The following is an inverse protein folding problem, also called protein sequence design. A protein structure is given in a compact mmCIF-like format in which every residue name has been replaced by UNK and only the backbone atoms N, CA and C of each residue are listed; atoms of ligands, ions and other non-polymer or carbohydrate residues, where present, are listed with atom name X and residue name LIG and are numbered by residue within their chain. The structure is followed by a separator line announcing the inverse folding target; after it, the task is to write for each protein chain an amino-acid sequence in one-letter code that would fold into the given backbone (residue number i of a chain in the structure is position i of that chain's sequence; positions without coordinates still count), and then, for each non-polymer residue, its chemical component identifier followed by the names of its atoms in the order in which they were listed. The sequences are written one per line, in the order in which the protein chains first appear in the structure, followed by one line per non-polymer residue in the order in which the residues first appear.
data_IF_026317440953
#
_entry.id   IF_026317440953
#
_cell.length_a   1.000
_cell.length_b   1.000
_cell.length_c   1.000
_cell.angle_alpha   90.00
_cell.angle_beta   90.00
_cell.angle_gamma   90.00
#
_symmetry.space_group_name_H-M   'P 1'
#
loop_
_entity.id
_entity.type
_entity.pdbx_description
1 polymer ?
#
# COMPACT_ATOMS: atom_id res chain seq x y z
N UNK A 1 -18.00 -18.50 13.23
CA UNK A 1 -17.93 -17.66 12.21
C UNK A 1 -17.58 -18.91 11.07
N UNK A 2 -18.03 -18.83 9.98
CA UNK A 2 -17.95 -20.04 8.75
C UNK A 2 -17.17 -19.52 8.40
N UNK A 3 -15.98 -20.45 7.49
CA UNK A 3 -14.93 -20.28 6.50
C UNK A 3 -15.40 -21.40 5.81
N UNK A 4 -16.00 -20.85 4.43
CA UNK A 4 -16.23 -21.84 2.74
C UNK A 4 -15.46 -21.87 2.34
N UNK A 5 -14.60 -22.93 1.69
CA UNK A 5 -13.56 -23.25 0.78
C UNK A 5 -13.99 -23.91 -0.42
N UNK A 6 -14.46 -23.76 -1.41
CA UNK A 6 -14.58 -23.90 -2.63
C UNK A 6 -16.14 -25.00 -2.33
N UNK A 7 -17.02 -24.19 -1.77
CA UNK A 7 -18.39 -24.89 -1.64
C UNK A 7 -18.30 -26.03 -0.24
N UNK A 8 -16.81 -26.13 0.51
CA UNK A 8 -16.92 -26.99 1.34
C UNK A 8 -16.87 -26.27 2.98
N UNK A 9 -17.23 -26.62 3.83
CA UNK A 9 -17.01 -25.74 5.04
C UNK A 9 -15.99 -26.28 5.96
N UNK A 10 -15.06 -25.60 5.95
CA UNK A 10 -13.74 -25.62 6.75
C UNK A 10 -13.55 -25.01 8.22
N UNK A 11 -14.87 -25.06 8.74
CA UNK A 11 -14.60 -24.09 10.19
C UNK A 11 -14.03 -24.89 11.56
N UNK A 12 -13.90 -25.68 11.03
CA UNK A 12 -13.23 -26.74 12.26
C UNK A 12 -12.00 -27.03 12.18
N UNK A 13 -11.28 -26.21 10.96
CA UNK A 13 -9.90 -26.81 10.54
C UNK A 13 -9.03 -25.57 10.94
N UNK A 14 -9.66 -23.99 11.57
CA UNK A 14 -8.60 -23.17 11.87
C UNK A 14 -9.17 -22.63 12.98
N UNK A 15 -7.84 -22.36 13.73
CA UNK A 15 -7.81 -22.25 15.52
C UNK A 15 -7.85 -20.33 15.52
N UNK A 16 -7.62 -19.73 14.43
CA UNK A 16 -7.40 -18.15 14.11
C UNK A 16 -8.00 -17.60 12.59
N UNK A 17 -8.47 -17.04 12.67
CA UNK A 17 -8.62 -16.18 11.27
C UNK A 17 -8.81 -14.63 11.39
N UNK A 18 -7.81 -13.55 10.44
CA UNK A 18 -7.80 -12.49 10.81
C UNK A 18 -8.55 -11.71 9.12
N UNK A 19 -9.32 -10.59 9.37
CA UNK A 19 -10.03 -10.07 8.46
C UNK A 19 -9.72 -8.71 8.45
N UNK A 20 -9.26 -7.83 7.67
CA UNK A 20 -8.74 -7.03 7.53
C UNK A 20 -8.43 -5.99 6.29
N UNK A 21 -8.58 -4.88 6.24
CA UNK A 21 -8.13 -3.79 5.15
C UNK A 21 -7.39 -2.56 5.74
N UNK A 22 -6.64 -1.75 4.45
CA UNK A 22 -6.08 -0.73 4.56
C UNK A 22 -6.29 -0.10 3.75
N UNK A 23 -6.25 1.58 3.77
CA UNK A 23 -6.39 2.47 2.93
C UNK A 23 -5.66 2.67 1.62
N UNK A 24 -4.77 2.05 1.91
CA UNK A 24 -3.19 1.83 0.99
C UNK A 24 -3.37 0.57 0.16
N UNK A 25 -4.62 0.12 0.53
CA UNK A 25 -5.04 -1.42 -0.25
C UNK A 25 -6.10 -1.31 -0.92
N UNK A 26 -6.33 -1.89 -2.10
CA UNK A 26 -7.59 -1.58 -3.09
C UNK A 26 -8.05 -3.28 -2.11
N UNK A 27 -7.66 -4.11 -2.35
CA UNK A 27 -8.15 -5.30 -1.57
C UNK A 27 -8.56 -5.88 -0.28
N UNK A 28 -9.38 -6.24 0.79
CA UNK A 28 -9.37 -6.67 2.12
C UNK A 28 -8.32 -8.37 1.48
N UNK A 29 -8.10 -8.50 3.06
CA UNK A 29 -7.48 -9.74 3.26
C UNK A 29 -7.43 -10.52 4.56
N UNK A 30 -7.72 -11.83 4.02
CA UNK A 30 -8.56 -12.89 5.07
C UNK A 30 -7.24 -14.14 5.27
N UNK A 31 -6.79 -13.93 6.24
CA UNK A 31 -5.56 -15.01 6.73
C UNK A 31 -6.04 -15.94 7.50
N UNK A 32 -5.58 -17.29 7.35
CA UNK A 32 -6.15 -18.14 8.26
C UNK A 32 -5.21 -19.51 8.18
N UNK A 33 -5.27 -20.17 9.30
CA UNK A 33 -3.78 -21.44 9.31
C UNK A 33 -4.93 -22.77 9.58
N UNK A 34 -4.46 -24.14 8.31
CA UNK A 34 -5.17 -24.67 8.40
C UNK A 34 -4.18 -25.95 9.35
N UNK A 35 -4.70 -26.62 9.53
CA UNK A 35 -3.83 -27.39 10.53
C UNK A 35 -3.64 -28.80 9.62
N UNK A 36 -2.33 -29.28 9.02
CA UNK A 36 -1.36 -30.14 8.43
C UNK A 36 -0.59 -31.08 8.96
N UNK A 37 -0.48 -32.07 8.64
CA UNK A 37 0.34 -32.89 9.03
C UNK A 37 1.10 -34.19 8.00
N UNK A 38 2.25 -34.66 7.41
CA UNK A 38 2.69 -35.24 6.43
C UNK A 38 2.62 -36.44 7.32
N UNK A 39 2.13 -36.93 8.28
CA UNK A 39 2.72 -38.20 9.10
C UNK A 39 1.37 -38.78 9.45
N UNK A 40 0.50 -37.75 10.23
CA UNK A 40 -0.70 -37.93 10.87
C UNK A 40 -1.84 -38.53 9.84
N UNK A 41 -2.16 -40.28 10.10
CA UNK A 41 -3.21 -40.55 9.12
C UNK A 41 -4.67 -40.13 9.37
N UNK A 42 -4.91 -39.99 10.85
CA UNK A 42 -5.70 -39.39 11.09
C UNK A 42 -6.47 -38.26 10.95
N UNK A 43 -5.29 -37.37 10.52
CA UNK A 43 -5.66 -36.30 10.35
C UNK A 43 -6.34 -35.63 8.76
N UNK A 44 -7.53 -35.01 8.87
CA UNK A 44 -8.44 -34.96 7.80
C UNK A 44 -7.80 -34.22 6.54
N UNK A 45 -7.51 -34.53 5.45
CA UNK A 45 -6.80 -34.03 4.81
C UNK A 45 -7.96 -32.47 3.80
N UNK A 46 -7.19 -31.49 4.01
CA UNK A 46 -7.89 -30.50 3.43
C UNK A 46 -6.98 -30.10 2.59
N UNK A 47 -7.61 -29.94 1.22
CA UNK A 47 -7.36 -29.42 -0.30
C UNK A 47 -7.19 -27.19 -0.10
N UNK A 48 -6.47 -27.17 -0.28
CA UNK A 48 -6.46 -25.51 -0.47
C UNK A 48 -6.02 -25.41 -1.52
N UNK A 49 -6.84 -25.41 -3.06
CA UNK A 49 -5.90 -25.13 -4.50
C UNK A 49 -6.14 -23.68 -4.58
N UNK A 50 -5.18 -23.02 -5.61
CA UNK A 50 -5.06 -21.47 -5.55
C UNK A 50 -6.20 -21.05 -6.19
N UNK A 51 -6.10 -19.55 -6.30
CA UNK A 51 -7.63 -19.03 -6.60
C UNK A 51 -8.85 -19.89 -6.27
N UNK A 52 -8.80 -20.56 -4.92
CA UNK A 52 -10.02 -21.14 -5.28
C UNK A 52 -10.80 -19.99 -4.51
N UNK A 53 -12.40 -19.89 -4.64
CA UNK A 53 -13.21 -19.42 -3.60
C UNK A 53 -13.53 -19.56 -2.20
N UNK A 54 -13.10 -18.53 -1.56
CA UNK A 54 -13.72 -18.23 0.03
C UNK A 54 -14.65 -17.09 0.43
N UNK A 55 -15.40 -17.58 1.04
CA UNK A 55 -16.07 -16.79 2.06
C UNK A 55 -15.76 -16.88 3.50
N UNK A 56 -16.24 -16.09 3.85
CA UNK A 56 -16.42 -15.57 5.54
C UNK A 56 -17.85 -15.24 5.94
N UNK A 57 -18.32 -16.19 6.83
CA UNK A 57 -19.61 -15.33 7.22
C UNK A 57 -19.99 -15.24 8.72
N UNK A 58 -20.17 -14.25 9.21
CA UNK A 58 -20.59 -14.19 10.50
C UNK A 58 -21.39 -14.98 11.13
N UNK A 59 -22.19 -15.14 12.42
CA UNK A 59 -22.85 -15.71 13.00
C UNK A 59 -24.34 -15.55 12.65
N UNK A 60 -24.82 -14.75 12.18
CA UNK A 60 -25.89 -14.09 11.77
C UNK A 60 -26.27 -14.48 10.09
N UNK A 61 -24.93 -15.14 9.18
CA UNK A 61 -25.42 -15.20 8.21
C UNK A 61 -24.54 -14.00 6.86
N UNK A 62 -24.35 -13.35 7.53
CA UNK A 62 -23.88 -11.94 6.72
C UNK A 62 -22.12 -12.19 6.41
N UNK A 63 -21.83 -12.48 4.96
CA UNK A 63 -20.94 -12.16 4.10
C UNK A 63 -19.78 -11.23 4.55
N UNK A 64 -18.76 -11.56 5.17
CA UNK A 64 -18.01 -10.35 5.30
C UNK A 64 -16.44 -10.28 4.97
N UNK A 65 -16.29 -11.18 3.84
CA UNK A 65 -15.26 -11.66 3.09
C UNK A 65 -15.43 -12.45 2.18
N UNK A 66 -15.96 -12.12 0.43
CA UNK A 66 -15.86 -12.84 -0.56
C UNK A 66 -14.97 -12.34 -1.65
N UNK A 67 -13.50 -13.73 -1.96
CA UNK A 67 -11.97 -13.46 -2.44
C UNK A 67 -11.71 -14.70 -2.66
N UNK A 68 -10.31 -14.96 -3.12
CA UNK A 68 -9.91 -16.29 -3.29
C UNK A 68 -8.54 -16.39 -2.68
N UNK A 69 -7.82 -17.98 -2.39
CA UNK A 69 -7.12 -18.11 -1.80
C UNK A 69 -5.55 -17.56 -3.44
N UNK A 70 -5.04 -16.25 -2.88
CA UNK A 70 -4.29 -15.61 -3.33
C UNK A 70 -2.69 -16.59 -3.43
N UNK A 71 -1.92 -16.77 -1.58
CA UNK A 71 -1.09 -17.68 -0.95
C UNK A 71 -1.54 -18.62 -0.03
N UNK A 72 -0.22 -19.32 -0.55
CA UNK A 72 -0.32 -20.42 0.81
C UNK A 72 1.42 -20.91 1.24
N UNK A 73 1.57 -21.11 2.44
CA UNK A 73 2.96 -21.46 2.70
C UNK A 73 2.68 -22.54 3.68
N UNK A 74 3.87 -23.71 4.10
CA UNK A 74 3.98 -24.55 5.13
C UNK A 74 5.51 -24.50 5.26
N UNK A 75 5.82 -24.52 6.34
CA UNK A 75 6.85 -24.71 6.63
C UNK A 75 7.29 -26.63 7.52
N UNK A 76 8.90 -26.37 8.00
CA UNK A 76 8.69 -27.75 8.51
C UNK A 76 8.76 -27.59 10.20
N UNK A 77 9.06 -26.39 10.18
CA UNK A 77 8.80 -25.91 11.71
C UNK A 77 7.42 -25.89 12.65
N UNK A 78 6.43 -25.92 11.88
CA UNK A 78 5.25 -26.04 12.43
C UNK A 78 4.22 -27.05 11.89
N UNK A 79 3.02 -27.53 12.16
CA UNK A 79 1.90 -28.43 11.38
C UNK A 79 0.86 -27.37 10.91
N UNK A 80 1.49 -26.25 10.37
CA UNK A 80 0.34 -24.95 10.14
C UNK A 80 0.37 -24.86 8.58
N UNK A 81 -0.47 -25.05 7.80
CA UNK A 81 -0.37 -24.31 6.52
C UNK A 81 -1.02 -22.63 6.39
N UNK A 82 -0.50 -21.58 6.49
CA UNK A 82 -0.77 -20.61 6.80
C UNK A 82 -1.37 -20.06 4.91
N UNK A 83 -2.61 -19.19 5.22
CA UNK A 83 -2.99 -19.02 3.57
C UNK A 83 -3.88 -17.67 3.81
N UNK A 84 -3.58 -17.13 2.81
CA UNK A 84 -3.75 -15.74 2.66
C UNK A 84 -4.91 -15.68 1.44
N UNK A 85 -5.65 -14.68 1.96
CA UNK A 85 -6.64 -14.49 0.53
C UNK A 85 -6.87 -13.60 0.34
N UNK A 86 -6.60 -12.59 -1.10
CA UNK A 86 -7.88 -11.81 -1.18
C UNK A 86 -9.02 -11.45 -1.91
N UNK A 87 -9.91 -10.43 -1.15
CA UNK A 87 -11.20 -9.70 -1.96
C UNK A 87 -11.29 -10.03 -3.31
N UNK A 88 -12.06 -9.99 -4.12
CA UNK A 88 -11.97 -9.68 -5.74
C UNK A 88 -11.78 -8.09 -6.20
N UNK A 89 -11.54 -7.32 -5.19
CA UNK A 89 -10.85 -5.94 -5.83
C UNK A 89 -9.54 -5.89 -6.57
N UNK A 90 -8.66 -7.09 -5.83
CA UNK A 90 -7.62 -6.93 -6.30
C UNK A 90 -7.41 -7.15 -8.06
N UNK A 91 -8.56 -8.32 -8.20
CA UNK A 91 -8.35 -8.54 -9.91
C UNK A 91 -8.24 -6.86 -10.83
N UNK A 92 -9.19 -5.78 -9.85
CA UNK A 92 -9.02 -4.57 -10.51
C UNK A 92 -7.68 -3.60 -10.58
N UNK A 93 -7.29 -4.00 -9.31
CA UNK A 93 -5.66 -3.25 -8.74
C UNK A 93 -4.39 -4.24 -9.70
N UNK A 94 -4.48 -5.27 -10.48
CA UNK A 94 -4.04 -5.61 -11.00
C UNK A 94 -4.30 -5.97 -12.86
N UNK A 95 -5.76 -5.53 -12.80
CA UNK A 95 -5.70 -5.69 -14.15
C UNK A 95 -5.48 -4.43 -14.84
N UNK A 96 -4.96 -3.96 -16.01
CA UNK A 96 -4.90 -2.53 -16.73
C UNK A 96 -6.00 -2.83 -17.97
N UNK A 97 -6.57 -0.97 -18.26
CA UNK A 97 -7.23 -1.28 -19.18
C UNK A 97 -6.82 0.34 -19.97
N UNK A 98 -7.85 0.41 -21.14
CA UNK A 98 -7.95 1.70 -21.95
C UNK A 98 -9.21 2.23 -22.09
N UNK A 99 -9.18 3.21 -22.04
CA UNK A 99 -10.64 4.06 -22.06
C UNK A 99 -10.82 5.44 -22.77
N UNK A 100 -11.50 5.83 -22.99
CA UNK A 100 -12.19 7.45 -23.45
C UNK A 100 -13.44 7.48 -22.99
N UNK A 101 -13.49 8.41 -21.80
CA UNK A 101 -14.78 8.52 -21.23
C UNK A 101 -15.00 10.11 -21.74
N UNK A 102 -16.39 10.30 -22.07
CA UNK A 102 -16.86 11.46 -22.61
C UNK A 102 -18.24 11.54 -21.65
N UNK A 103 -18.34 12.80 -21.03
CA UNK A 103 -19.37 13.63 -20.65
C UNK A 103 -20.60 12.28 -19.53
N UNK A 104 -19.13 10.82 -18.71
CA UNK A 104 -19.38 10.49 -17.90
C UNK A 104 -19.25 10.73 -16.55
N UNK A 105 -20.26 10.51 -15.55
CA UNK A 105 -20.13 10.52 -14.03
C UNK A 105 -19.34 9.37 -13.94
N UNK A 106 -18.86 9.42 -12.61
CA UNK A 106 -17.47 8.55 -11.60
C UNK A 106 -18.41 7.23 -11.70
N UNK A 107 -19.75 7.07 -11.10
CA UNK A 107 -20.14 6.24 -11.33
C UNK A 107 -20.63 5.40 -12.42
N UNK A 108 -20.97 5.67 -13.75
CA UNK A 108 -20.59 5.48 -14.85
C UNK A 108 -19.63 5.06 -14.95
N UNK A 109 -18.49 5.43 -15.36
CA UNK A 109 -17.15 5.02 -15.23
C UNK A 109 -16.74 4.39 -14.69
N UNK A 110 -17.00 4.09 -12.83
CA UNK A 110 -17.10 2.14 -12.08
C UNK A 110 -17.65 1.41 -12.86
N UNK A 111 -18.89 1.39 -13.21
CA UNK A 111 -19.26 0.88 -13.79
C UNK A 111 -18.95 -0.14 -15.00
N UNK A 112 -18.33 0.80 -15.87
CA UNK A 112 -18.03 0.45 -16.99
C UNK A 112 -16.96 -0.40 -16.86
N UNK A 113 -15.59 0.36 -16.05
CA UNK A 113 -14.49 -0.09 -15.67
C UNK A 113 -14.39 -1.53 -14.98
N UNK A 114 -14.83 -1.35 -13.63
CA UNK A 114 -15.10 -2.72 -13.23
C UNK A 114 -15.72 -4.16 -14.07
N UNK A 115 -17.06 -3.76 -15.10
CA UNK A 115 -17.70 -4.58 -15.78
C UNK A 115 -16.40 -4.76 -16.64
N UNK A 116 -15.70 -4.59 -17.14
CA UNK A 116 -15.02 -4.81 -18.21
C UNK A 116 -14.09 -6.18 -18.14
N UNK A 117 -13.85 -6.18 -16.65
CA UNK A 117 -13.15 -8.08 -15.90
C UNK A 117 -13.93 -8.15 -15.00
N UNK A 118 -15.71 -8.09 -15.42
CA UNK A 118 -16.52 -8.89 -14.85
C UNK A 118 -16.70 -9.00 -13.09
N UNK A 119 -16.42 -7.22 -12.51
CA UNK A 119 -16.96 -6.82 -11.48
C UNK A 119 -18.05 -6.17 -11.20
N UNK A 120 -19.04 -6.34 -10.45
CA UNK A 120 -20.24 -5.56 -10.65
C UNK A 120 -20.18 -4.79 -9.59
N UNK A 121 -20.96 -3.32 -9.99
CA UNK A 121 -20.51 -2.31 -8.84
C UNK A 121 -22.36 -2.74 -8.23
N UNK A 122 -22.42 -2.63 -7.13
CA UNK A 122 -23.30 -2.30 -6.21
C UNK A 122 -23.80 -0.44 -5.97
N UNK A 123 -23.82 -0.32 -4.69
CA UNK A 123 -23.96 1.11 -4.71
C UNK A 123 -22.69 2.04 -4.72
N UNK A 124 -22.88 3.13 -5.82
CA UNK A 124 -21.97 3.97 -6.19
C UNK A 124 -22.50 5.49 -5.59
N UNK A 125 -21.95 6.23 -5.31
CA UNK A 125 -22.17 7.49 -5.18
C UNK A 125 -21.65 8.12 -6.55
N UNK A 126 -22.72 9.34 -7.39
CA UNK A 126 -22.88 9.75 -8.64
C UNK A 126 -21.94 10.86 -8.32
N UNK A 127 -21.74 11.77 -9.10
CA UNK A 127 -20.91 13.11 -9.35
C UNK A 127 -20.80 13.55 -10.42
N UNK A 128 -20.16 14.67 -10.82
CA UNK A 128 -20.30 15.58 -11.73
C UNK A 128 -19.69 14.86 -13.16
N UNK A 129 -20.40 14.90 -14.74
CA UNK A 129 -19.69 14.32 -15.90
C UNK A 129 -18.32 15.02 -15.55
N UNK A 130 -17.60 14.02 -16.59
CA UNK A 130 -15.95 14.57 -16.78
C UNK A 130 -15.48 13.66 -18.44
N UNK A 131 -14.97 14.30 -18.90
CA UNK A 131 -14.45 13.77 -19.79
C UNK A 131 -13.05 13.42 -19.83
N UNK A 132 -12.70 12.05 -19.79
CA UNK A 132 -11.28 11.95 -19.30
C UNK A 132 -10.84 10.53 -19.86
N UNK A 133 -9.43 10.46 -20.74
CA UNK A 133 -8.99 9.35 -20.98
C UNK A 133 -7.70 8.95 -20.38
N UNK A 134 -7.56 7.28 -20.28
CA UNK A 134 -7.01 6.10 -19.78
C UNK A 134 -6.33 5.26 -20.34
N UNK A 135 -4.92 5.19 -20.36
CA UNK A 135 -4.43 4.62 -21.38
C UNK A 135 -3.42 2.86 -20.45
N UNK A 136 -3.56 2.21 -20.86
CA UNK A 136 -2.76 1.43 -19.55
C UNK A 136 -2.64 1.01 -18.24
N UNK A 137 -3.71 1.75 -18.02
CA UNK A 137 -4.07 2.33 -16.41
C UNK A 137 -4.85 1.03 -15.46
N UNK A 138 -4.57 0.91 -14.30
CA UNK A 138 -5.21 -0.16 -13.64
C UNK A 138 -6.30 0.20 -13.76
N UNK A 139 -7.59 -0.72 -13.53
CA UNK A 139 -9.20 -0.86 -13.37
C UNK A 139 -9.15 -0.37 -12.21
N UNK A 140 -8.07 -0.29 -11.40
CA UNK A 140 -9.11 0.55 -9.55
C UNK A 140 -8.22 2.08 -9.91
N UNK A 141 -7.09 2.50 -10.70
CA UNK A 141 -6.56 3.80 -10.50
C UNK A 141 -7.42 4.10 -11.36
N UNK A 142 -8.00 4.04 -12.97
CA UNK A 142 -8.96 4.48 -13.83
C UNK A 142 -10.21 5.12 -12.83
N UNK A 143 -10.96 4.13 -11.99
CA UNK A 143 -12.06 4.61 -11.01
C UNK A 143 -11.51 5.60 -10.06
N UNK A 144 -11.06 5.16 -9.35
CA UNK A 144 -10.13 6.19 -8.11
C UNK A 144 -9.77 7.16 -9.01
N UNK A 145 -8.95 7.83 -9.58
CA UNK A 145 -9.09 8.84 -10.79
C UNK A 145 -10.13 9.59 -10.61
N UNK A 146 -11.40 9.09 -11.32
CA UNK A 146 -12.89 9.51 -11.69
C UNK A 146 -13.23 9.91 -9.81
N UNK A 147 -13.19 9.61 -8.60
CA UNK A 147 -13.43 9.80 -7.76
C UNK A 147 -12.99 10.65 -7.10
N UNK A 148 -11.35 10.67 -7.12
CA UNK A 148 -10.74 11.59 -6.72
C UNK A 148 -10.87 13.42 -7.62
N UNK A 149 -10.91 13.40 -8.69
CA UNK A 149 -11.93 14.49 -9.06
C UNK A 149 -12.29 15.12 -8.82
N UNK A 150 -13.84 14.04 -8.49
CA UNK A 150 -15.02 14.21 -7.46
C UNK A 150 -14.47 14.98 -6.16
N UNK A 151 -13.47 14.64 -5.33
CA UNK A 151 -13.54 14.83 -4.41
C UNK A 151 -12.89 16.33 -4.02
N UNK A 152 -11.95 16.44 -5.16
CA UNK A 152 -11.69 17.99 -5.24
C UNK A 152 -12.48 18.93 -6.16
N UNK A 153 -13.77 18.71 -6.43
CA UNK A 153 -14.94 19.04 -6.82
C UNK A 153 -15.43 19.58 -5.66
N UNK A 154 -16.11 18.53 -4.94
CA UNK A 154 -17.05 18.70 -3.27
C UNK A 154 -16.60 18.66 -2.26
N UNK A 155 -14.87 18.23 -1.99
CA UNK A 155 -15.00 18.00 -0.94
C UNK A 155 -15.04 16.76 0.00
N UNK A 156 -15.65 15.79 -0.88
CA UNK A 156 -16.36 14.70 -0.17
C UNK A 156 -15.13 13.36 -0.32
N UNK A 157 -14.69 12.96 0.60
CA UNK A 157 -13.48 11.47 0.16
C UNK A 157 -14.37 10.44 -0.15
N UNK A 158 -14.05 9.68 -1.21
CA UNK A 158 -14.59 8.25 -0.96
C UNK A 158 -13.86 7.12 -0.56
N UNK A 159 -14.43 5.97 -1.04
CA UNK A 159 -13.93 4.30 -1.04
C UNK A 159 -14.41 3.51 -1.55
N UNK A 160 -13.39 2.79 -2.60
CA UNK A 160 -14.14 1.77 -3.17
C UNK A 160 -13.96 0.72 -2.23
N UNK A 161 -15.01 -0.16 -2.18
CA UNK A 161 -14.62 -1.67 -1.16
C UNK A 161 -15.65 -2.83 -2.05
N UNK A 162 -15.05 -3.94 -1.50
CA UNK A 162 -16.20 -5.30 -1.38
C UNK A 162 -17.23 -5.03 -0.83
N UNK A 163 -18.52 -5.35 -0.47
CA UNK A 163 -19.58 -5.52 -0.34
C UNK A 163 -20.68 -6.51 -1.00
N UNK A 164 -21.14 -7.42 0.01
CA UNK A 164 -21.94 -8.53 -0.23
C UNK A 164 -21.65 -8.99 -1.67
N UNK A 165 -20.37 -9.52 -2.44
CA UNK A 165 -19.82 -9.93 -3.48
C UNK A 165 -20.28 -8.94 -4.89
N UNK A 166 -20.26 -7.33 -4.24
CA UNK A 166 -20.27 -5.90 -5.29
C UNK A 166 -19.44 -5.24 -4.75
N UNK A 167 -18.92 -4.24 -5.77
CA UNK A 167 -18.06 -3.40 -5.20
C UNK A 167 -18.95 -1.98 -5.02
N UNK A 168 -18.76 -1.38 -3.96
CA UNK A 168 -19.42 -0.08 -3.46
C UNK A 168 -18.07 0.88 -3.42
N UNK A 169 -19.05 1.96 -3.70
CA UNK A 169 -18.16 3.26 -3.66
C UNK A 169 -18.92 4.52 -3.05
N UNK A 170 -18.50 4.63 -1.83
CA UNK A 170 -19.42 5.24 -0.66
C UNK A 170 -18.69 6.29 0.01
N UNK A 171 -19.09 7.43 0.96
CA UNK A 171 -18.63 8.61 1.25
C UNK A 171 -17.56 7.73 2.28
N UNK A 172 -16.23 8.58 2.68
CA UNK A 172 -15.74 8.16 3.93
C UNK A 172 -16.11 8.69 4.96
N UNK A 173 -16.05 8.10 6.46
CA UNK A 173 -15.81 9.01 7.63
C UNK A 173 -17.21 8.58 7.89
N UNK A 174 -18.20 7.72 7.75
CA UNK A 174 -19.49 7.71 8.19
C UNK A 174 -19.13 6.86 9.88
N UNK A 175 -19.67 7.49 10.54
CA UNK A 175 -19.73 6.93 12.12
C UNK A 175 -20.34 5.64 12.34
N UNK A 176 -19.82 4.83 12.18
CA UNK A 176 -20.58 3.38 12.24
C UNK A 176 -20.18 2.64 13.79
N UNK A 177 -19.43 2.79 14.44
CA UNK A 177 -19.43 2.37 15.51
C UNK A 177 -20.86 1.94 16.76
N UNK A 178 -21.59 1.29 16.79
CA UNK A 178 -22.41 1.26 18.02
C UNK A 178 -22.25 1.78 18.91
N UNK A 179 -21.11 1.89 19.68
CA UNK A 179 -20.70 2.71 21.04
C UNK A 179 -19.55 3.80 20.76
N UNK A 180 -19.74 4.47 21.44
CA UNK A 180 -18.31 5.73 22.17
C UNK A 180 -17.48 4.27 22.32
N UNK A 181 -16.08 4.62 21.83
CA UNK A 181 -14.98 3.94 22.19
C UNK A 181 -14.28 4.33 23.45
N UNK A 182 -14.63 3.53 24.58
CA UNK A 182 -14.01 4.58 26.25
C UNK A 182 -13.25 2.98 27.11
N UNK A 183 -12.24 3.60 27.65
CA UNK A 183 -11.70 2.47 28.29
C UNK A 183 -12.44 1.82 29.24
N UNK A 184 -13.27 2.28 29.92
CA UNK A 184 -14.42 1.13 30.81
C UNK A 184 -14.97 0.47 30.27
N UNK A 185 -15.30 0.13 29.00
CA UNK A 185 -16.35 -0.74 28.07
C UNK A 185 -15.30 -1.68 27.22
N UNK A 186 -15.27 -0.80 26.21
CA UNK A 186 -14.96 -1.77 25.35
C UNK A 186 -13.28 -1.41 24.45
N UNK A 187 -13.05 -0.94 24.96
CA UNK A 187 -11.30 0.01 24.40
C UNK A 187 -10.10 -0.84 25.57
N UNK A 188 -9.55 -1.75 24.98
CA UNK A 188 -8.44 -2.72 25.69
C UNK A 188 -7.17 -2.09 25.30
N UNK A 189 -6.85 -0.94 24.67
CA UNK A 189 -5.57 -0.50 24.39
C UNK A 189 -5.85 0.40 23.10
N UNK A 190 -5.38 1.51 23.80
CA UNK A 190 -4.70 3.08 22.85
C UNK A 190 -3.84 3.59 23.01
N UNK A 191 -3.25 3.87 22.00
CA UNK A 191 -1.98 4.48 22.14
C UNK A 191 -1.73 5.91 21.04
N UNK A 192 -1.09 6.68 21.40
CA UNK A 192 -0.94 8.09 20.63
C UNK A 192 0.76 8.86 20.36
N UNK A 193 0.78 8.86 19.28
CA UNK A 193 2.40 8.96 19.05
C UNK A 193 2.27 10.19 17.97
N UNK A 194 3.31 10.82 18.69
CA UNK A 194 3.92 12.47 17.95
C UNK A 194 5.22 11.92 17.14
N UNK A 195 5.76 12.11 16.10
CA UNK A 195 6.97 12.39 15.43
C UNK A 195 7.24 13.32 14.36
N UNK A 196 8.86 14.25 14.59
CA UNK A 196 9.10 15.61 14.00
C UNK A 196 10.12 15.00 13.42
N UNK A 197 10.52 13.94 13.05
CA UNK A 197 12.06 13.08 12.08
C UNK A 197 11.88 14.31 11.04
N UNK A 198 10.67 13.93 10.31
CA UNK A 198 10.40 14.38 8.62
C UNK A 198 9.58 15.69 8.84
N UNK A 199 9.25 16.71 9.56
CA UNK A 199 9.03 17.96 9.91
C UNK A 199 10.17 19.03 8.59
N UNK A 200 9.17 19.26 7.22
CA UNK A 200 9.63 20.37 6.94
C UNK A 200 8.77 21.77 6.98
N UNK A 201 9.42 22.31 7.54
CA UNK A 201 9.17 23.64 8.85
C UNK A 201 9.54 24.40 7.40
N UNK A 202 10.22 24.56 6.64
CA UNK A 202 10.59 26.02 5.55
C UNK A 202 10.87 25.19 4.22
N UNK A 203 10.36 25.66 3.10
CA UNK A 203 10.73 25.50 1.74
C UNK A 203 11.53 26.58 1.23
N UNK A 204 12.40 26.68 0.58
CA UNK A 204 13.27 27.70 0.06
C UNK A 204 12.50 27.45 -1.47
N UNK A 205 12.52 28.44 -2.41
CA UNK A 205 11.87 28.39 -3.84
C UNK A 205 13.10 28.70 -4.42
N UNK A 206 13.82 28.51 -6.17
CA UNK A 206 14.11 28.96 -6.89
C UNK A 206 13.53 28.92 -7.99
N UNK A 207 13.95 30.27 -9.08
CA UNK A 207 13.80 29.97 -10.24
C UNK A 207 14.44 29.17 -11.19
N UNK A 208 14.06 28.71 -12.56
CA UNK A 208 14.90 28.02 -13.56
C UNK A 208 16.71 27.76 -13.36
N UNK A 209 16.70 29.93 -13.39
CA UNK A 209 18.49 30.23 -13.33
C UNK A 209 19.15 30.14 -11.98
N UNK A 210 18.06 29.29 -11.01
CA UNK A 210 18.79 29.23 -9.55
C UNK A 210 18.76 30.53 -8.94
N UNK A 211 18.42 31.24 -8.90
CA UNK A 211 17.75 32.85 -8.13
C UNK A 211 16.40 32.36 -7.30
N UNK A 212 16.79 32.77 -5.67
CA UNK A 212 15.65 32.64 -4.87
C UNK A 212 14.87 33.81 -5.35
N UNK A 213 13.63 32.72 -5.11
CA UNK A 213 12.37 33.90 -5.56
C UNK A 213 10.93 33.81 -4.68
N UNK A 214 11.79 32.79 -3.23
CA UNK A 214 11.30 33.25 -1.81
C UNK A 214 11.36 31.75 -1.14
N UNK A 215 9.97 31.96 0.04
CA UNK A 215 10.06 30.83 1.07
C UNK A 215 8.82 30.82 1.21
N UNK A 216 8.13 29.64 1.64
CA UNK A 216 7.17 29.31 2.42
C UNK A 216 7.31 28.57 3.97
N UNK A 217 6.21 28.73 4.80
CA UNK A 217 6.79 28.10 5.85
C UNK A 217 5.26 27.58 6.89
N UNK A 218 5.72 26.62 7.38
CA UNK A 218 4.67 26.23 8.66
C UNK A 218 4.77 26.85 9.81
N UNK A 219 3.78 26.28 10.97
CA UNK A 219 3.65 26.42 12.50
C UNK A 219 4.68 26.10 12.85
N UNK A 220 5.70 24.92 12.57
CA UNK A 220 6.23 24.25 13.67
C UNK A 220 7.42 24.98 13.74
N UNK A 221 7.90 25.33 14.86
CA UNK A 221 9.16 25.76 15.33
C UNK A 221 10.44 24.94 15.55
N UNK A 222 11.75 24.79 14.72
CA UNK A 222 12.73 23.95 14.47
C UNK A 222 11.99 22.65 13.75
N UNK A 223 12.99 22.42 12.32
CA UNK A 223 12.60 21.07 11.30
C UNK A 223 13.20 21.65 10.26
N UNK A 224 13.18 20.46 9.05
CA UNK A 224 14.13 20.42 7.85
C UNK A 224 13.79 21.70 7.24
N UNK A 225 14.17 22.29 6.74
CA UNK A 225 14.66 23.54 5.68
C UNK A 225 15.11 23.07 4.07
N UNK A 226 14.22 22.79 3.34
CA UNK A 226 14.07 22.08 2.34
C UNK A 226 14.18 22.97 0.87
N UNK A 227 15.06 22.74 -0.43
CA UNK A 227 14.88 23.65 -1.18
C UNK A 227 14.51 23.50 -2.57
N UNK A 228 13.99 24.31 -3.29
CA UNK A 228 12.99 23.71 -4.33
C UNK A 228 13.49 24.57 -5.89
N UNK A 229 13.76 23.90 -6.95
CA UNK A 229 13.95 24.92 -8.12
C UNK A 229 12.64 24.46 -8.72
N UNK A 230 11.70 25.74 -9.28
CA UNK A 230 10.88 25.83 -9.94
C UNK A 230 11.10 24.77 -11.59
N UNK A 231 10.21 24.52 -12.04
CA UNK A 231 9.89 23.20 -13.65
C UNK A 231 9.09 24.74 -14.17
N UNK A 232 9.34 24.59 -15.41
CA UNK A 232 8.80 25.47 -16.44
C UNK A 232 7.17 25.04 -16.34
N UNK A 233 6.07 26.33 -16.34
CA UNK A 233 5.06 26.27 -16.18
C UNK A 233 4.00 25.63 -15.11
N UNK A 234 4.65 25.43 -13.75
CA UNK A 234 4.37 25.02 -12.49
C UNK A 234 4.08 26.33 -11.42
N UNK A 235 2.97 26.52 -10.87
CA UNK A 235 2.66 27.44 -9.66
C UNK A 235 4.24 26.88 -8.51
N UNK A 236 5.51 27.61 -8.42
CA UNK A 236 6.25 27.19 -7.37
C UNK A 236 5.65 27.36 -6.04
N UNK A 237 4.65 28.18 -5.41
CA UNK A 237 4.19 28.53 -4.38
C UNK A 237 3.34 27.40 -4.01
N UNK A 238 2.28 27.28 -4.72
CA UNK A 238 1.26 25.95 -4.34
C UNK A 238 2.12 24.57 -4.51
N UNK A 239 3.50 24.23 -5.17
CA UNK A 239 4.66 23.00 -5.29
C UNK A 239 5.13 23.25 -3.72
N UNK A 240 5.88 24.28 -3.26
CA UNK A 240 6.64 24.43 -2.24
C UNK A 240 5.70 24.22 -0.74
N UNK A 241 4.39 25.11 -0.42
CA UNK A 241 3.22 24.11 0.41
C UNK A 241 2.93 22.86 0.22
N UNK A 242 2.92 22.38 -0.77
CA UNK A 242 3.27 20.37 -0.70
C UNK A 242 4.43 20.24 -0.34
N UNK A 243 5.35 20.55 0.08
CA UNK A 243 6.37 20.33 0.50
C UNK A 243 6.62 20.25 1.85
N UNK A 244 5.77 21.10 2.54
CA UNK A 244 5.81 21.12 3.85
C UNK A 244 5.01 19.98 5.07
N UNK A 245 5.92 19.60 5.71
CA UNK A 245 5.29 18.34 6.64
C UNK A 245 5.37 18.73 7.89
N UNK A 246 4.44 18.64 8.33
CA UNK A 246 4.13 19.13 9.70
C UNK A 246 4.41 17.68 10.72
N UNK A 247 4.23 17.85 11.91
CA UNK A 247 4.08 16.38 12.90
C UNK A 247 3.38 15.48 12.72
N UNK A 248 3.51 14.57 11.74
CA UNK A 248 2.58 13.72 11.70
C UNK A 248 2.68 12.76 13.02
N UNK A 249 1.65 11.86 12.82
CA UNK A 249 0.61 12.10 14.17
C UNK A 249 0.03 10.19 14.07
N UNK A 250 0.34 9.75 15.02
CA UNK A 250 -0.07 8.02 14.79
C UNK A 250 -1.20 7.62 15.90
N UNK A 251 -2.06 7.29 15.72
CA UNK A 251 -3.58 6.76 16.38
C UNK A 251 -3.73 5.35 16.36
N UNK A 252 -3.57 5.00 17.10
CA UNK A 252 -3.91 3.33 17.16
C UNK A 252 -4.70 2.46 18.18
N UNK A 253 -5.69 1.84 18.05
CA UNK A 253 -6.43 1.70 19.37
C UNK A 253 -6.61 -0.08 19.24
N UNK A 254 -6.77 -0.47 20.43
CA UNK A 254 -7.69 -2.06 20.41
C UNK A 254 -8.75 -2.02 20.79
N UNK A 255 -9.90 -2.83 19.86
CA UNK A 255 -11.26 -2.74 21.11
C UNK A 255 -11.71 -3.89 20.93
N UNK A 256 -13.14 -4.25 21.67
CA UNK A 256 -14.18 -5.21 21.26
C UNK A 256 -14.76 -5.30 19.53
N UNK A 257 -14.42 -6.66 19.32
CA UNK A 257 -14.95 -7.33 17.80
C UNK A 257 -16.58 -6.21 17.40
N UNK A 258 -16.67 -5.42 16.57
CA UNK A 258 -17.60 -4.69 15.82
C UNK A 258 -17.34 -4.92 14.72
N UNK A 259 -18.17 -5.75 13.18
CA UNK A 259 -18.28 -5.55 12.37
C UNK A 259 -17.85 -4.40 11.29
N UNK A 260 -18.73 -3.42 12.03
CA UNK A 260 -18.67 -2.20 11.02
C UNK A 260 -17.21 -1.19 11.46
N UNK A 261 -16.46 -1.80 12.18
CA UNK A 261 -15.06 -1.10 12.63
C UNK A 261 -14.40 -1.24 11.34
N UNK A 262 -14.73 -1.18 9.92
CA UNK A 262 -13.73 -1.05 8.96
C UNK A 262 -13.26 0.26 8.38
N UNK A 263 -11.97 -0.06 7.49
CA UNK A 263 -11.24 1.06 6.72
C UNK A 263 -12.56 2.03 5.69
N UNK A 264 -12.13 2.97 6.23
CA UNK A 264 -12.92 4.23 5.63
C UNK A 264 -14.13 4.94 6.39
N UNK A 265 -14.26 3.89 7.84
CA UNK A 265 -15.74 4.72 8.21
C UNK A 265 -15.02 5.21 9.25
N UNK A 266 -16.08 5.88 10.70
CA UNK A 266 -14.88 6.60 11.29
C UNK A 266 -15.52 6.21 12.74
N UNK A 267 -14.99 6.40 14.00
CA UNK A 267 -15.35 6.53 15.05
C UNK A 267 -15.42 7.47 16.16
N UNK A 268 -15.70 7.49 17.29
CA UNK A 268 -16.06 8.74 18.71
C UNK A 268 -14.99 7.67 19.47
N UNK A 269 -13.98 7.97 19.65
CA UNK A 269 -13.32 8.19 21.38
C UNK A 269 -12.85 9.20 21.87
N UNK A 270 -13.47 8.39 23.59
CA UNK A 270 -13.20 8.74 24.51
C UNK A 270 -12.44 8.94 25.57
N UNK A 271 -11.18 8.69 25.48
CA UNK A 271 -10.00 8.13 26.36
C UNK A 271 -9.05 9.24 26.83
N UNK A 272 -9.31 9.27 28.14
CA UNK A 272 -8.66 10.80 28.55
C UNK A 272 -7.23 10.66 28.63
N UNK A 273 -6.43 9.47 28.92
CA UNK A 273 -4.86 9.23 29.13
C UNK A 273 -4.38 9.87 28.08
N UNK A 274 -4.27 9.47 26.70
CA UNK A 274 -3.85 9.59 25.65
C UNK A 274 -3.98 10.76 24.80
N UNK A 275 -5.27 11.36 25.22
CA UNK A 275 -5.94 12.68 24.63
C UNK A 275 -7.13 12.37 23.49
N UNK A 276 -6.83 10.71 23.17
CA UNK A 276 -7.71 10.47 22.09
C UNK A 276 -9.06 10.98 22.64
N UNK A 277 -9.62 12.08 22.40
CA UNK A 277 -11.01 12.62 22.07
C UNK A 277 -11.50 13.11 21.09
N UNK A 278 -12.41 12.51 20.26
CA UNK A 278 -13.52 12.79 19.45
C UNK A 278 -13.32 12.11 17.96
N UNK A 279 -13.65 12.35 17.38
CA UNK A 279 -14.15 11.95 16.13
C UNK A 279 -12.76 11.18 14.81
N UNK A 280 -12.26 9.94 15.04
CA UNK A 280 -11.30 9.55 14.21
C UNK A 280 -11.67 8.88 13.26
N UNK A 281 -10.98 8.80 12.01
CA UNK A 281 -11.34 7.92 10.79
C UNK A 281 -10.59 6.66 10.84
N UNK A 282 -10.79 5.60 10.41
CA UNK A 282 -10.26 4.34 10.47
C UNK A 282 -9.33 4.24 9.19
N UNK A 283 -8.03 4.11 9.40
CA UNK A 283 -7.46 3.82 7.52
C UNK A 283 -6.95 2.66 8.08
N UNK A 284 -6.82 1.89 8.56
CA UNK A 284 -6.65 0.16 9.03
C UNK A 284 -7.45 -0.44 9.82
N UNK A 285 -7.82 -1.75 9.60
CA UNK A 285 -8.80 -2.65 10.36
C UNK A 285 -8.11 -4.11 10.40
N UNK A 286 -7.82 -4.50 11.35
CA UNK A 286 -7.30 -5.87 11.72
C UNK A 286 -8.05 -6.81 12.52
N UNK A 287 -9.07 -7.27 12.25
CA UNK A 287 -10.10 -7.78 13.24
C UNK A 287 -9.70 -9.66 13.15
N UNK A 288 -9.52 -9.90 14.30
CA UNK A 288 -9.06 -11.16 14.91
C UNK A 288 -10.50 -11.98 15.68
N UNK A 289 -9.99 -13.11 15.19
CA UNK A 289 -11.08 -13.97 15.58
C UNK A 289 -10.40 -15.65 15.65
N UNK A 290 -10.53 -16.28 17.47
CA UNK A 290 -10.01 -16.78 17.94
C UNK A 290 -10.67 -17.49 19.38
N UNK A 291 -10.81 -18.26 19.57
CA UNK A 291 -11.33 -18.70 20.82
C UNK A 291 -12.52 -18.66 21.12
N UNK A 292 -13.57 -18.00 20.53
CA UNK A 292 -14.70 -16.84 20.80
C UNK A 292 -15.19 -15.49 20.78
N UNK A 293 -13.67 -15.12 20.86
CA UNK A 293 -12.81 -13.94 20.97
C UNK A 293 -12.88 -12.97 19.73
N UNK A 294 -13.51 -11.86 19.54
CA UNK A 294 -13.21 -11.06 18.41
C UNK A 294 -12.75 -9.65 19.06
N UNK A 295 -11.60 -9.42 18.35
CA UNK A 295 -10.40 -7.92 18.89
C UNK A 295 -10.70 -7.86 17.25
N UNK A 296 -10.77 -6.25 17.60
CA UNK A 296 -10.26 -5.33 16.21
C UNK A 296 -8.84 -4.36 16.96
N UNK A 297 -8.11 -4.36 16.35
CA UNK A 297 -6.63 -3.62 16.06
C UNK A 297 -7.22 -2.34 15.04
N UNK A 298 -7.08 -1.36 14.92
CA UNK A 298 -7.56 0.05 14.48
C UNK A 298 -6.47 0.98 14.37
N UNK A 299 -6.27 1.72 12.92
CA UNK A 299 -5.35 2.75 12.45
C UNK A 299 -5.77 3.63 12.52
N UNK A 300 -5.79 4.81 13.27
CA UNK A 300 -6.65 6.02 13.41
C UNK A 300 -5.84 7.23 12.49
N UNK A 301 -6.69 8.11 11.40
CA UNK A 301 -6.33 9.57 11.33
C UNK A 301 -7.41 10.39 11.95
N UNK A 302 -6.78 11.76 12.16
CA UNK A 302 -7.57 13.14 12.39
C UNK A 302 -8.26 13.19 11.00
N UNK A 303 -8.07 13.16 9.95
CA UNK A 303 -8.43 13.63 8.65
C UNK A 303 -8.64 12.35 7.73
N UNK A 304 -9.46 13.10 7.05
CA UNK A 304 -10.44 12.15 5.83
C UNK A 304 -10.10 12.84 4.70
N UNK A 305 -9.05 12.33 3.98
CA UNK A 305 -8.82 12.03 3.15
C UNK A 305 -8.44 11.20 1.70
N UNK A 306 -8.51 11.45 0.59
CA UNK A 306 -8.85 10.98 -0.49
C UNK A 306 -6.93 10.50 -0.25
N UNK A 307 -6.05 9.32 -0.65
CA UNK A 307 -4.61 9.66 -1.14
C UNK A 307 -4.73 10.26 -2.67
N UNK A 308 -3.31 11.07 -2.98
CA UNK A 308 -2.98 11.61 -3.64
C UNK A 308 -2.78 10.87 -4.75
N UNK A 309 -3.46 10.93 -6.11
CA UNK A 309 -2.68 10.53 -7.60
C UNK A 309 -3.04 11.87 -8.45
N UNK A 310 -1.99 12.40 -9.31
CA UNK A 310 -2.09 12.94 -10.47
C UNK A 310 -3.59 13.11 -11.28
N UNK A 311 -4.13 14.00 -10.99
CA UNK A 311 -5.21 14.22 -11.45
C UNK A 311 -5.44 15.17 -12.75
N UNK A 312 -3.98 15.53 -12.44
CA UNK A 312 -4.38 16.86 -13.76
C UNK A 312 -3.55 16.33 -15.47
N UNK A 313 -3.78 15.36 -15.64
CA UNK A 313 -2.70 15.16 -17.03
C UNK A 313 -3.87 13.71 -17.58
N UNK A 314 -4.39 13.85 -18.74
CA UNK A 314 -4.82 12.08 -19.07
C UNK A 314 -3.60 11.14 -18.84
N UNK A 315 -4.08 10.35 -18.76
CA UNK A 315 -3.12 9.05 -18.25
C UNK A 315 -3.00 8.47 -19.39
N UNK A 316 -1.88 9.21 -20.66
CA UNK A 316 -1.21 8.53 -21.46
C UNK A 316 -0.17 7.30 -21.28
N UNK A 317 -0.09 6.48 -21.54
CA UNK A 317 0.85 6.04 -21.32
C UNK A 317 2.39 6.25 -22.37
N UNK A 318 3.36 6.32 -21.82
CA UNK A 318 4.31 6.88 -22.87
C UNK A 318 4.76 5.77 -23.86
N UNK A 319 4.19 5.97 -24.74
CA UNK A 319 4.09 4.69 -25.93
C UNK A 319 5.64 4.39 -26.60
N UNK A 320 6.46 3.67 -25.65
CA UNK A 320 7.73 2.51 -25.84
C UNK A 320 7.18 1.10 -26.13
N UNK A 321 6.34 1.01 -26.68
CA UNK A 321 5.96 -0.72 -27.12
C UNK A 321 7.69 -0.92 -27.41
N UNK A 322 8.94 -1.29 -26.39
CA UNK A 322 9.98 -2.55 -27.14
C UNK A 322 9.84 -3.68 -26.96
N UNK A 323 9.85 -4.16 -27.91
CA UNK A 323 9.69 -5.53 -28.13
C UNK A 323 10.28 -6.25 -27.35
N UNK A 324 10.19 -7.38 -27.40
CA UNK A 324 10.47 -8.71 -26.58
C UNK A 324 12.23 -8.92 -27.21
N UNK A 325 12.77 -8.92 -26.71
CA UNK A 325 14.24 -8.86 -26.97
C UNK A 325 15.14 -9.40 -25.71
N UNK A 326 15.22 -10.73 -25.28
CA UNK A 326 15.80 -10.61 -24.14
C UNK A 326 17.38 -10.74 -24.40
N UNK A 327 17.82 -9.39 -23.30
CA UNK A 327 19.33 -9.18 -23.24
C UNK A 327 19.00 -7.63 -22.66
N UNK A 328 18.38 -7.62 -21.62
CA UNK A 328 18.16 -6.50 -20.84
C UNK A 328 19.08 -6.71 -19.43
N UNK A 329 20.20 -5.78 -19.33
CA UNK A 329 21.04 -5.62 -17.94
C UNK A 329 21.19 -6.05 -16.89
N UNK A 330 21.58 -6.63 -16.25
CA UNK A 330 21.20 -7.51 -14.68
C UNK A 330 20.41 -6.78 -14.00
N UNK A 331 20.94 -5.13 -13.98
CA UNK A 331 19.86 -3.94 -13.19
C UNK A 331 18.58 -4.38 -13.74
N UNK A 332 18.36 -3.93 -15.27
CA UNK A 332 16.78 -4.13 -15.64
C UNK A 332 15.99 -4.93 -15.22
N UNK A 333 16.49 -6.17 -15.04
CA UNK A 333 15.97 -7.73 -14.93
C UNK A 333 15.77 -7.77 -13.47
N UNK A 334 16.65 -7.42 -12.66
CA UNK A 334 15.92 -6.81 -11.05
C UNK A 334 14.84 -5.81 -10.89
N UNK A 335 14.79 -4.59 -11.79
CA UNK A 335 13.56 -4.09 -11.68
C UNK A 335 12.41 -4.85 -12.20
N UNK A 336 12.32 -5.40 -13.08
CA UNK A 336 10.97 -6.56 -13.45
C UNK A 336 11.04 -7.46 -12.46
N UNK A 337 12.16 -8.33 -12.07
CA UNK A 337 11.63 -9.19 -10.88
C UNK A 337 11.15 -8.36 -9.59
N UNK A 338 11.79 -7.71 -9.29
CA UNK A 338 10.98 -6.77 -8.31
C UNK A 338 9.68 -5.82 -8.46
N UNK A 339 9.69 -5.98 -9.34
CA UNK A 339 7.84 -5.56 -9.84
C UNK A 339 6.90 -6.70 -9.90
N UNK A 340 7.54 -7.91 -10.00
CA UNK A 340 6.32 -8.75 -9.40
C UNK A 340 5.88 -8.81 -8.12
N UNK A 341 6.60 -8.40 -7.41
CA UNK A 341 6.54 -8.48 -5.61
C UNK A 341 6.24 -7.40 -5.30
N UNK A 342 6.10 -6.46 -5.48
CA UNK A 342 5.02 -5.12 -5.84
C UNK A 342 4.00 -5.59 -4.54
N UNK A 343 3.72 -4.64 -3.23
CA UNK A 343 2.86 -5.05 -2.35
C UNK A 343 3.68 -6.11 -1.22
N UNK A 344 4.38 -7.00 -1.52
CA UNK A 344 5.16 -7.14 -0.62
C UNK A 344 5.77 -7.30 0.90
N UNK A 345 5.02 -7.01 2.34
CA UNK A 345 5.28 -6.98 3.50
C UNK A 345 6.70 -6.54 3.89
N UNK A 346 7.04 -5.44 4.64
CA UNK A 346 8.60 -5.35 4.97
C UNK A 346 8.44 -5.74 5.98
N UNK A 347 9.64 -6.41 6.21
CA UNK A 347 10.34 -7.37 7.04
C UNK A 347 11.88 -6.90 7.91
N UNK A 348 12.02 -6.29 8.65
CA UNK A 348 13.47 -5.82 8.73
C UNK A 348 14.51 -7.40 8.71
N UNK A 349 15.28 -7.19 8.12
CA UNK A 349 16.35 -8.12 8.05
C UNK A 349 15.54 -9.51 7.28
N UNK A 350 14.48 -9.02 6.88
CA UNK A 350 13.58 -10.31 5.51
C UNK A 350 14.28 -10.30 4.19
N UNK A 351 14.60 -11.14 3.67
CA UNK A 351 15.37 -11.72 1.97
C UNK A 351 14.37 -12.83 1.42
N UNK A 352 13.18 -12.77 1.43
CA UNK A 352 12.08 -13.76 1.16
C UNK A 352 10.80 -13.26 0.97
N UNK A 353 10.17 -12.93 -0.20
CA UNK A 353 9.00 -12.30 -0.89
C UNK A 353 8.26 -12.77 -0.07
N UNK A 354 8.02 -13.88 0.32
CA UNK A 354 6.66 -14.74 1.10
C UNK A 354 6.48 -14.46 2.48
N UNK A 355 7.69 -14.11 3.38
CA UNK A 355 7.53 -13.91 4.55
C UNK A 355 8.13 -12.59 5.05
N UNK A 356 8.12 -11.60 3.99
CA UNK A 356 8.64 -10.13 4.33
C UNK A 356 10.17 -9.88 3.48
N UNK A 357 10.61 -8.30 3.07
CA UNK A 357 11.95 -8.12 2.57
C UNK A 357 12.05 -6.99 3.00
N UNK A 358 13.40 -6.13 3.55
CA UNK A 358 13.50 -4.85 3.84
C UNK A 358 14.12 -4.00 2.86
N UNK A 359 14.69 -3.18 2.33
CA UNK A 359 14.87 -2.66 1.90
C UNK A 359 16.46 -3.13 1.01
N UNK A 360 16.97 -3.63 1.94
CA UNK A 360 18.19 -4.27 1.49
C UNK A 360 17.93 -5.64 1.13
N UNK A 361 17.23 -6.76 1.34
CA UNK A 361 17.01 -8.02 1.25
C UNK A 361 16.27 -7.58 -0.15
N UNK A 362 15.50 -6.80 -0.33
CA UNK A 362 14.54 -7.04 -1.60
C UNK A 362 15.89 -6.37 -2.65
N UNK A 363 16.12 -5.45 -2.56
CA UNK A 363 17.48 -5.39 -3.55
C UNK A 363 18.79 -6.94 -3.43
N UNK A 364 18.63 -7.00 -2.70
CA UNK A 364 19.92 -8.37 -2.74
C UNK A 364 19.06 -9.63 -3.50
N UNK A 365 17.70 -10.01 -3.08
CA UNK A 365 16.90 -10.40 -3.67
C UNK A 365 16.74 -10.74 -5.01
N UNK A 366 16.27 -9.13 -5.33
CA UNK A 366 16.08 -8.73 -6.96
C UNK A 366 16.64 -8.81 -8.25
N UNK A 367 18.19 -8.61 -7.54
CA UNK A 367 19.98 -8.74 -8.26
C UNK A 367 19.71 -10.05 -8.26
N UNK A 368 19.83 -11.02 -7.33
CA UNK A 368 20.14 -12.47 -7.19
C UNK A 368 19.35 -13.31 -8.34
N UNK A 369 18.15 -13.17 -8.24
CA UNK A 369 17.03 -13.38 -8.92
C UNK A 369 16.91 -13.21 -10.46
N UNK A 370 17.53 -11.88 -10.55
CA UNK A 370 17.99 -11.16 -11.57
C UNK A 370 19.59 -12.16 -12.91
N UNK A 371 20.22 -13.45 -11.59
CA UNK A 371 21.51 -13.46 -12.08
C UNK A 371 22.35 -13.09 -11.61
N UNK A 372 22.82 -12.51 -11.17
CA UNK A 372 23.75 -11.58 -10.00
C UNK A 372 24.62 -12.38 -9.22
N UNK A 373 26.10 -12.40 -9.26
CA UNK A 373 26.52 -13.40 -8.43
C UNK A 373 27.10 -12.48 -7.21
N UNK A 374 25.85 -12.26 -6.55
CA UNK A 374 26.69 -11.45 -4.90
C UNK A 374 27.06 -12.18 -3.69
N UNK A 375 28.04 -12.10 -3.26
CA UNK A 375 28.24 -13.12 -1.95
C UNK A 375 27.83 -13.06 -0.88
N UNK A 376 26.79 -11.35 -0.86
CA UNK A 376 26.48 -11.52 0.37
C UNK A 376 24.92 -10.44 0.23
N UNK A 377 24.79 -9.61 1.56
CA UNK A 377 23.23 -8.90 1.54
C UNK A 377 24.19 -7.48 0.92
N UNK A 378 23.32 -6.98 0.24
CA UNK A 378 23.93 -5.43 -0.08
C UNK A 378 22.66 -4.53 0.95
N UNK A 379 23.52 -4.31 1.81
CA UNK A 379 23.23 -3.09 3.07
C UNK A 379 23.53 -1.62 2.66
N UNK A 380 23.03 -1.03 3.24
CA UNK A 380 23.05 0.59 2.82
C UNK A 380 24.60 0.47 3.19
N UNK A 381 25.45 -0.31 4.07
CA UNK A 381 26.58 0.39 4.53
C UNK A 381 28.00 -0.42 4.23
N UNK A 382 27.44 -1.73 3.17
CA UNK A 382 28.21 -2.70 2.71
C UNK A 382 28.13 -2.09 1.05
N UNK A 383 27.01 -1.48 0.58
CA UNK A 383 27.40 -1.25 -0.84
C UNK A 383 28.52 0.20 -0.99
N UNK A 384 28.13 1.00 0.60
CA UNK A 384 28.88 2.12 0.65
C UNK A 384 30.33 1.67 0.90
N UNK A 385 30.94 1.29 1.58
CA UNK A 385 31.88 0.91 2.12
C UNK A 385 32.91 -0.05 1.21
N UNK A 386 32.40 -1.05 0.59
CA UNK A 386 33.12 -1.47 -0.74
C UNK A 386 32.06 -2.36 -1.57
N UNK A 387 31.65 -1.39 -2.89
CA UNK A 387 30.72 -1.63 -3.62
C UNK A 387 31.12 -2.90 -4.70
N UNK A 388 32.63 -2.93 -4.83
CA UNK A 388 32.82 -3.70 -5.63
C UNK A 388 33.41 -5.02 -5.39
N UNK A 389 33.68 -5.19 -3.74
CA UNK A 389 33.24 -6.82 -3.65
C UNK A 389 31.76 -7.40 -3.30
N UNK A 390 30.98 -6.73 -4.06
CA UNK A 390 29.44 -6.98 -4.38
C UNK A 390 29.30 -6.42 -5.94
N UNK A 391 30.07 -6.68 -6.63
CA UNK A 391 30.06 -6.92 -7.64
C UNK A 391 29.48 -5.23 -8.37
N UNK A 392 29.56 -3.94 -7.59
CA UNK A 392 29.09 -2.79 -8.27
C UNK A 392 29.95 -1.77 -8.37
N UNK A 393 29.80 -0.32 -9.24
CA UNK A 393 30.54 0.36 -9.32
C UNK A 393 29.63 1.96 -8.80
N UNK A 394 30.34 2.69 -8.32
CA UNK A 394 29.97 3.89 -7.83
C UNK A 394 29.97 4.46 -9.35
N UNK A 395 28.39 5.30 -9.89
CA UNK A 395 28.21 6.28 -10.91
C UNK A 395 28.09 7.47 -10.41
N UNK A 396 28.37 8.71 -10.82
CA UNK A 396 27.60 9.80 -10.91
C UNK A 396 26.29 9.71 -10.48
N UNK A 397 26.01 10.56 -9.85
CA UNK A 397 24.43 10.53 -9.70
C UNK A 397 23.33 10.68 -10.56
N UNK A 398 23.95 11.59 -11.44
CA UNK A 398 23.12 12.23 -12.59
C UNK A 398 23.40 11.46 -14.00
N UNK A 399 24.09 10.04 -14.22
CA UNK A 399 24.03 9.57 -14.76
C UNK A 399 23.12 8.03 -14.22
N UNK A 400 22.46 7.65 -13.19
CA UNK A 400 21.58 6.94 -12.74
C UNK A 400 20.63 6.60 -13.93
N UNK A 401 20.46 5.60 -13.98
CA UNK A 401 19.69 4.86 -15.31
C UNK A 401 18.74 3.24 -14.23
N UNK A 402 17.30 3.30 -15.00
CA UNK A 402 16.47 1.74 -14.49
C UNK A 402 18.15 0.70 -14.18
N UNK A 403 17.60 0.39 -13.06
CA UNK A 403 18.25 -0.60 -12.44
C UNK A 403 19.48 -0.37 -11.62
N UNK A 404 20.23 0.80 -11.38
CA UNK A 404 20.93 1.50 -10.72
C UNK A 404 20.57 0.80 -9.34
N UNK A 405 21.48 0.71 -7.95
CA UNK A 405 21.03 0.85 -6.94
C UNK A 405 21.20 2.36 -6.43
N UNK A 406 20.36 2.94 -5.66
CA UNK A 406 20.16 4.42 -5.05
C UNK A 406 21.08 4.11 -3.42
N UNK A 407 21.76 5.41 -2.89
CA UNK A 407 22.20 4.94 -1.48
C UNK A 407 21.54 6.55 -0.95
N UNK A 408 21.29 5.83 0.23
CA UNK A 408 20.96 7.29 1.62
C UNK A 408 21.57 6.28 2.58
N UNK A 409 22.35 6.90 3.95
CA UNK A 409 22.19 6.45 4.86
C UNK A 409 21.31 5.51 5.34
N UNK A 410 21.43 4.19 5.96
CA UNK A 410 20.36 3.69 6.10
C UNK A 410 19.45 2.48 5.41
N UNK A 411 19.53 3.14 4.02
CA UNK A 411 18.75 2.51 3.25
C UNK A 411 19.00 2.53 1.54
N UNK A 412 18.39 1.31 0.94
CA UNK A 412 18.88 1.57 -0.13
C UNK A 412 17.65 0.98 -1.05
N UNK A 413 17.39 1.45 -2.81
CA UNK A 413 16.01 1.27 -3.48
C UNK A 413 17.12 0.85 -5.28
N UNK A 414 16.06 0.85 -6.32
CA UNK A 414 16.31 0.53 -7.33
C UNK A 414 16.05 2.01 -8.17
N UNK A 415 16.83 2.38 -8.88
CA UNK A 415 16.06 3.47 -10.17
C UNK A 415 15.03 2.74 -10.77
N UNK A 416 14.16 3.38 -11.04
CA UNK A 416 12.97 2.67 -11.74
C UNK A 416 12.92 3.49 -13.06
N UNK A 417 13.06 4.98 -13.42
CA UNK A 417 12.55 5.37 -14.35
C UNK A 417 13.85 6.68 -13.90
N UNK A 418 13.20 7.68 -14.66
CA UNK A 418 13.71 9.20 -14.92
C UNK A 418 13.27 9.90 -13.19
N UNK A 419 12.34 9.62 -12.90
CA UNK A 419 11.57 10.16 -11.74
C UNK A 419 10.90 9.31 -10.39
N UNK A 420 11.12 7.75 -10.99
CA UNK A 420 10.51 7.11 -9.92
C UNK A 420 11.82 5.95 -9.18
N UNK A 421 11.49 5.27 -7.98
CA UNK A 421 12.43 4.10 -7.67
C UNK A 421 11.45 3.07 -6.95
N UNK A 422 11.71 2.06 -7.71
CA UNK A 422 11.45 0.83 -6.76
C UNK A 422 12.46 0.18 -5.49
N UNK A 423 11.40 0.14 -4.40
CA UNK A 423 11.86 0.08 -3.10
C UNK A 423 11.29 -1.11 -2.19
N UNK A 424 11.89 -1.32 -1.26
CA UNK A 424 10.98 -1.95 -0.31
C UNK A 424 11.18 -0.61 1.03
N UNK A 425 10.20 -0.62 1.83
CA UNK A 425 10.63 0.56 2.71
C UNK A 425 10.67 2.14 2.68
N UNK A 426 9.87 2.65 1.52
CA UNK A 426 9.91 3.91 1.08
C UNK A 426 9.30 4.67 2.19
N UNK A 427 9.42 5.83 2.11
CA UNK A 427 8.72 6.47 3.15
C UNK A 427 7.02 6.41 3.74
N UNK A 428 6.73 5.28 4.70
CA UNK A 428 6.75 5.76 6.04
C UNK A 428 7.50 5.22 6.78
N UNK A 429 8.06 5.57 8.01
CA UNK A 429 8.80 4.60 9.28
C UNK A 429 7.15 5.12 10.42
N UNK A 430 6.48 6.04 9.97
CA UNK A 430 5.16 7.06 10.29
C UNK A 430 4.11 5.94 10.18
N UNK A 431 4.19 5.17 9.47
CA UNK A 431 2.45 4.26 9.62
C UNK A 431 2.84 3.07 10.21
N UNK A 432 2.91 2.34 11.40
CA UNK A 432 3.06 1.33 11.96
C UNK A 432 2.08 0.07 11.18
N UNK A 433 2.34 0.24 10.08
CA UNK A 433 0.91 -0.66 9.37
C UNK A 433 1.29 -0.95 7.60
N UNK A 434 1.84 -0.53 7.07
CA UNK A 434 2.62 -0.60 5.62
C UNK A 434 3.99 0.07 5.50
N UNK A 435 5.09 -1.18 5.28
CA UNK A 435 6.08 -0.66 4.65
C UNK A 435 6.17 -2.14 3.62
N UNK A 436 6.59 -1.87 2.35
CA UNK A 436 6.56 -3.07 1.58
C UNK A 436 7.29 -2.57 0.39
N UNK A 437 7.36 -3.22 -0.52
CA UNK A 437 7.93 -3.08 -2.07
C UNK A 437 6.89 -2.31 -2.82
N UNK A 438 7.38 -1.17 -3.41
CA UNK A 438 6.64 -0.30 -3.88
C UNK A 438 7.11 0.51 -4.77
N UNK A 439 6.43 0.95 -6.07
CA UNK A 439 7.00 2.12 -6.65
C UNK A 439 6.98 3.21 -6.31
N UNK A 440 7.67 4.21 -6.21
CA UNK A 440 7.45 5.41 -5.52
C UNK A 440 8.26 6.53 -5.89
N UNK A 441 7.76 7.56 -5.76
CA UNK A 441 8.39 8.88 -6.41
C UNK A 441 9.46 9.33 -5.88
N UNK A 442 10.75 9.66 -6.42
CA UNK A 442 12.35 10.34 -5.92
C UNK A 442 11.79 11.27 -5.12
N UNK A 443 11.16 12.40 -5.38
CA UNK A 443 10.42 13.40 -4.74
C UNK A 443 10.46 13.36 -3.31
N UNK A 444 11.31 13.84 -2.34
CA UNK A 444 11.93 14.01 -0.91
C UNK A 444 11.97 13.08 -0.45
N UNK A 445 13.26 12.02 -1.30
CA UNK A 445 14.00 11.16 -0.80
C UNK A 445 15.64 12.23 -1.15
N UNK A 446 16.39 11.68 -0.32
CA UNK A 446 17.84 11.92 0.02
C UNK A 446 18.81 10.79 -0.81
N UNK A 447 18.69 10.37 -1.49
CA UNK A 447 19.34 9.05 -2.11
C UNK A 447 20.95 10.29 -2.77
N UNK A 448 21.69 9.91 -2.30
CA UNK A 448 23.34 10.75 -2.41
C UNK A 448 24.25 10.15 -3.25
N UNK A 449 24.42 8.51 -3.56
CA UNK A 449 24.96 7.89 -4.44
C UNK A 449 24.04 6.55 -5.12
N UNK A 450 24.92 6.99 -6.45
CA UNK A 450 24.40 5.67 -7.34
C UNK A 450 25.32 4.65 -7.69
N UNK A 451 25.19 3.12 -7.87
CA UNK A 451 25.97 2.22 -7.96
C UNK A 451 25.31 1.19 -8.91
N UNK A 452 26.23 0.98 -10.01
CA UNK A 452 25.86 0.05 -11.67
C UNK A 452 26.63 -1.09 -11.19
N UNK A 453 25.61 -2.37 -11.50
CA UNK A 453 26.17 -3.63 -11.05
C UNK A 453 26.75 -3.74 -12.31
N UNK A 454 28.34 -4.49 -12.31
CA UNK A 454 29.22 -4.48 -13.52
C UNK A 454 29.79 -6.30 -13.41
N UNK A 455 29.54 -6.73 -12.51
CA UNK A 455 29.78 -8.04 -12.25
C UNK A 455 30.61 -8.28 -10.91
N UNK A 456 31.00 -9.65 -10.65
CA UNK A 456 32.03 -10.07 -9.43
C UNK A 456 32.86 -10.40 -10.22
#
# INVERSE_FOLDING_TARGET
MKLILNGKDISQFYNEVTWGGDKGQAARQLDFGVVVSGTDKNLPKITVPMNANVLFINNDGVVLFDGFVFSKEKSIDNNIMSVTCLDKLILANKSKGTFNFEQKTPDAIAREAFGSIGLSVGKAESGSPMDRKFDLETIYNIVYTAYKIEYEKSGKPYMIRMNNGAIDIVEQGKIVAKYILDGKSNLYNATYGENSENVVSKVKMFDTEGKEIGEVTNNVEGGIVEVYRQEKDEDPEARARGMLKDIERTASVRVKGDFDLITGNAVIIKEPFTGLNGKFYIISDKHTFANNYHVVDLELSYDNVMEDIDTSQDSESDGTGSNVSASGSTGQKAIQIGESIKGTHYKWGGTDPKTGVDCSGFVTWAFKQAGANIPGRITSDGIRSNPKALGFKEIPFNERQPGDVLWQKGHVAMQYDATRIIESGGVSKRILGYSGVCVSNQKGRTFSKAYRYVGG
#
